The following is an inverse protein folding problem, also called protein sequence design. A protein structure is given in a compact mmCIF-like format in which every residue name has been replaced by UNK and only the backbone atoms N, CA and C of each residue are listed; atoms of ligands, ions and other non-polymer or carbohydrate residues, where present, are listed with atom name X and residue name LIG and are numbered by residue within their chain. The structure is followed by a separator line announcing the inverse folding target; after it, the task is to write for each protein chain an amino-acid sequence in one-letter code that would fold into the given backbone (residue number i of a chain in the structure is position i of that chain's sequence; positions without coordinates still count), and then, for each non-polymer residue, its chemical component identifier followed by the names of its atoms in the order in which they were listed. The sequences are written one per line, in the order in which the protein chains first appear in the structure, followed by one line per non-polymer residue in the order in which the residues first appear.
data_IF_035735664414
#
_entry.id   IF_035735664414
#
_cell.length_a   1.000
_cell.length_b   1.000
_cell.length_c   1.000
_cell.angle_alpha   90.00
_cell.angle_beta   90.00
_cell.angle_gamma   90.00
#
_symmetry.space_group_name_H-M   'P 1'
#
loop_
_entity.id
_entity.type
_entity.pdbx_description
1 polymer ?
#
# COMPACT_ATOMS: atom_id res chain seq x y z
N UNK A 1 -16.56 -22.94 -1.79
CA UNK A 1 -16.33 -21.57 -1.23
C UNK A 1 -14.51 -21.52 -0.60
N UNK A 2 -13.95 -21.97 -1.46
CA UNK A 2 -12.42 -22.02 -1.13
C UNK A 2 -11.50 -20.91 -1.89
N UNK A 3 -11.19 -20.48 -2.70
CA UNK A 3 -11.07 -19.74 -3.45
C UNK A 3 -9.91 -18.68 -2.87
N UNK A 4 -10.59 -18.35 -1.43
CA UNK A 4 -9.88 -17.10 -0.97
C UNK A 4 -8.83 -17.56 0.02
N UNK A 5 -8.93 -18.91 0.70
CA UNK A 5 -7.84 -19.08 1.45
C UNK A 5 -6.43 -19.53 0.82
N UNK A 6 -6.65 -20.44 -0.55
CA UNK A 6 -5.26 -20.49 -0.50
C UNK A 6 -4.40 -19.52 -1.48
N UNK A 7 -5.24 -18.73 -2.33
CA UNK A 7 -4.32 -17.15 -2.51
C UNK A 7 -3.81 -16.47 -1.37
N UNK A 8 -4.72 -16.64 -0.06
CA UNK A 8 -3.59 -16.16 0.94
C UNK A 8 -2.13 -16.77 1.35
N UNK A 9 -2.13 -18.20 1.23
CA UNK A 9 -0.93 -18.62 1.43
C UNK A 9 -0.20 -18.87 0.69
N UNK A 10 -0.32 -18.60 -0.61
CA UNK A 10 0.43 -18.15 -1.78
C UNK A 10 0.97 -16.65 -1.56
N UNK A 11 0.27 -15.71 -1.70
CA UNK A 11 0.61 -14.44 -1.29
C UNK A 11 1.67 -14.16 -0.45
N UNK A 12 1.55 -15.07 0.92
CA UNK A 12 2.33 -14.89 2.46
C UNK A 12 3.65 -15.94 1.89
N UNK A 13 3.69 -16.61 1.10
CA UNK A 13 4.93 -17.30 0.71
C UNK A 13 5.44 -16.62 -0.16
N UNK A 14 4.88 -15.73 -1.23
CA UNK A 14 5.92 -15.17 -1.70
C UNK A 14 6.15 -13.90 -1.30
N UNK A 15 5.15 -13.26 0.17
CA UNK A 15 5.73 -12.17 0.92
C UNK A 15 7.36 -12.62 1.79
N UNK A 16 7.09 -14.06 1.91
CA UNK A 16 8.31 -14.36 2.61
C UNK A 16 9.43 -13.97 2.27
N UNK A 17 9.12 -14.77 0.71
CA UNK A 17 10.72 -14.82 -0.36
C UNK A 17 11.16 -13.75 -0.55
N UNK A 18 10.03 -12.73 -0.76
CA UNK A 18 10.59 -11.25 -1.16
C UNK A 18 11.17 -10.34 0.08
N UNK A 19 10.32 -10.72 1.48
CA UNK A 19 10.91 -9.73 2.50
C UNK A 19 12.35 -10.51 2.94
N UNK A 20 12.94 -11.40 2.40
CA UNK A 20 14.37 -12.71 2.44
C UNK A 20 15.31 -11.76 1.36
N UNK A 21 14.64 -11.11 0.39
CA UNK A 21 15.21 -10.68 -0.62
C UNK A 21 15.69 -9.16 -0.32
N UNK A 22 14.60 -8.22 0.16
CA UNK A 22 14.77 -6.86 0.67
C UNK A 22 14.06 -6.60 1.29
N UNK A 23 14.01 -6.71 2.68
CA UNK A 23 13.35 -5.91 3.91
C UNK A 23 12.34 -4.87 3.78
N UNK A 24 13.15 -4.07 2.79
CA UNK A 24 13.57 -2.31 2.84
C UNK A 24 11.97 -2.39 1.30
N UNK A 25 11.96 -3.31 0.61
CA UNK A 25 11.06 -2.76 -0.19
C UNK A 25 9.51 -2.38 -0.64
N UNK A 26 9.69 -1.60 -0.24
CA UNK A 26 8.25 -0.55 -0.17
C UNK A 26 7.12 -0.68 -1.71
N UNK A 27 7.51 -1.17 -2.49
CA UNK A 27 6.65 -1.15 -3.72
C UNK A 27 6.03 -2.96 -3.14
N UNK A 28 7.20 -3.59 -2.86
CA UNK A 28 6.38 -5.19 -2.80
C UNK A 28 5.71 -5.08 -1.64
N UNK A 29 5.53 -4.33 -0.72
CA UNK A 29 4.61 -4.65 0.64
C UNK A 29 3.27 -3.72 0.31
N UNK A 30 3.87 -2.46 -1.17
CA UNK A 30 2.26 -1.91 -1.46
C UNK A 30 1.56 -2.65 -2.31
N UNK A 31 2.10 -4.16 -3.06
CA UNK A 31 1.44 -4.76 -3.64
C UNK A 31 0.48 -5.93 -3.08
N UNK A 32 1.36 -6.02 -1.73
CA UNK A 32 0.43 -7.16 -0.93
C UNK A 32 -0.56 -6.56 -0.14
N UNK A 33 -0.37 -5.06 0.17
CA UNK A 33 -1.33 -4.63 1.01
C UNK A 33 -2.86 -4.34 0.37
N UNK A 34 -2.33 -3.98 -1.00
CA UNK A 34 -3.62 -4.12 -2.48
C UNK A 34 -4.35 -5.51 -2.25
N UNK A 35 -3.39 -6.36 -2.23
CA UNK A 35 -3.59 -8.15 -2.50
C UNK A 35 -4.72 -8.27 -1.38
N UNK A 36 -4.15 -8.01 -0.33
CA UNK A 36 -4.55 -8.54 1.36
C UNK A 36 -6.39 -7.71 1.72
N UNK A 37 -6.03 -6.25 1.04
CA UNK A 37 -7.48 -5.40 0.59
C UNK A 37 -8.79 -6.31 -0.25
N UNK A 38 -8.24 -7.11 -1.24
CA UNK A 38 -9.18 -7.59 -2.34
C UNK A 38 -9.32 -8.88 -1.78
N UNK A 39 -8.90 -9.60 -0.75
CA UNK A 39 -9.08 -11.13 0.14
C UNK A 39 -10.40 -10.96 1.25
N UNK A 40 -10.11 -9.70 1.49
CA UNK A 40 -11.61 -9.13 2.76
C UNK A 40 -11.07 -8.88 3.81
N UNK A 41 -12.19 -8.75 4.95
CA UNK A 41 -11.76 -7.80 6.22
C UNK A 41 -10.87 -8.75 6.86
N UNK A 42 -11.04 -9.97 7.18
CA UNK A 42 -9.63 -10.81 7.62
C UNK A 42 -8.32 -10.50 7.43
N UNK A 43 -7.94 -9.54 6.25
CA UNK A 43 -6.97 -9.37 5.80
C UNK A 43 -6.33 -7.44 6.12
N UNK A 44 -7.83 -7.16 6.28
CA UNK A 44 -7.59 -5.51 6.79
C UNK A 44 -6.35 -5.17 7.43
N UNK A 45 -6.37 -5.64 8.66
CA UNK A 45 -5.31 -5.69 9.82
C UNK A 45 -4.19 -5.60 8.81
N UNK A 46 -3.88 -6.97 8.60
CA UNK A 46 -2.35 -7.27 7.65
C UNK A 46 -2.28 -6.16 7.38
N UNK A 47 -3.17 -5.54 5.85
CA UNK A 47 -2.96 -4.47 4.72
C UNK A 47 -2.44 -3.29 5.61
N UNK A 48 -3.23 -2.42 6.42
CA UNK A 48 -2.90 -1.52 7.32
C UNK A 48 -2.06 -1.75 7.72
N UNK A 49 -1.22 -2.38 8.00
CA UNK A 49 0.47 -2.73 9.07
C UNK A 49 1.06 -2.89 7.69
N UNK A 50 1.54 -3.43 6.86
CA UNK A 50 2.19 -3.53 5.94
C UNK A 50 2.68 -1.94 4.92
N UNK A 51 1.44 -1.69 5.14
CA UNK A 51 1.09 -0.14 4.14
C UNK A 51 1.62 0.63 4.76
N UNK A 52 1.43 0.96 6.38
CA UNK A 52 2.13 1.78 7.54
C UNK A 52 3.30 1.73 7.47
N UNK A 53 3.91 0.55 7.80
CA UNK A 53 5.68 -0.26 7.42
C UNK A 53 6.05 0.64 5.76
N UNK A 54 5.58 0.60 4.83
CA UNK A 54 5.87 1.18 3.76
C UNK A 54 5.98 2.73 3.85
N UNK A 55 4.65 3.38 4.31
CA UNK A 55 4.84 4.69 4.73
C UNK A 55 6.00 5.07 5.38
N UNK A 56 6.58 4.53 6.73
CA UNK A 56 7.39 4.48 7.62
C UNK A 56 8.94 4.68 6.56
N UNK A 57 8.90 3.81 5.46
CA UNK A 57 10.61 3.58 4.89
C UNK A 57 10.22 4.82 3.53
N UNK A 58 9.27 5.19 3.11
CA UNK A 58 8.81 6.17 2.24
C UNK A 58 7.68 6.89 2.30
N UNK A 59 7.71 7.53 3.41
CA UNK A 59 6.74 8.68 3.69
C UNK A 59 6.32 9.56 2.84
N UNK A 60 6.32 9.63 1.52
CA UNK A 60 6.24 9.90 0.33
C UNK A 60 5.53 9.49 -0.95
N UNK A 61 5.44 7.98 -0.75
CA UNK A 61 4.93 7.44 -1.33
C UNK A 61 3.49 7.29 -1.60
N UNK A 62 2.63 8.06 -2.79
CA UNK A 62 1.48 7.70 -2.84
C UNK A 62 0.61 6.97 -3.21
N UNK A 63 1.12 6.00 -3.49
CA UNK A 63 0.63 4.51 -3.52
C UNK A 63 0.14 3.64 -2.62
N UNK A 64 1.37 4.43 -1.57
CA UNK A 64 1.33 3.67 0.05
C UNK A 64 -0.26 4.26 0.64
N UNK A 65 -0.20 5.72 0.77
CA UNK A 65 -1.26 6.49 1.46
C UNK A 65 -2.93 6.15 0.59
N UNK A 66 -3.00 5.63 -0.71
CA UNK A 66 -4.05 5.59 -1.62
C UNK A 66 -4.79 4.50 -1.17
N UNK A 67 -3.64 2.83 -1.02
CA UNK A 67 -3.79 1.81 -0.50
C UNK A 67 -4.14 1.53 0.93
N UNK A 68 -3.88 2.63 1.53
CA UNK A 68 -3.98 2.75 3.25
C UNK A 68 -5.41 2.78 3.49
N UNK A 69 -5.97 4.44 2.30
CA UNK A 69 -7.39 4.70 2.13
C UNK A 69 -8.34 3.61 1.76
N UNK A 70 -7.73 2.70 0.62
CA UNK A 70 -8.80 1.61 0.73
C UNK A 70 -9.36 1.13 1.27
N UNK A 71 -8.02 0.36 2.29
CA UNK A 71 -8.34 -0.43 3.63
C UNK A 71 -8.75 0.26 4.45
N UNK A 72 -9.03 1.33 5.08
CA UNK A 72 -9.24 1.93 5.43
C UNK A 72 -11.04 2.11 5.25
N UNK A 73 -11.48 2.61 4.03
CA UNK A 73 -12.13 2.68 3.72
C UNK A 73 -13.36 1.24 3.85
N UNK A 74 -12.38 0.18 3.62
CA UNK A 74 -13.13 -1.41 3.76
C UNK A 74 -13.12 -1.85 4.98
N UNK A 75 -12.50 -0.91 5.68
CA UNK A 75 -12.86 -1.38 7.48
C UNK A 75 -13.72 -0.53 7.58
N UNK A 76 -14.98 0.23 7.25
CA UNK A 76 -15.63 1.33 7.21
C UNK A 76 -15.06 2.55 8.33
N UNK A 77 -13.89 2.60 8.04
CA UNK A 77 -13.22 4.01 8.80
C UNK A 77 -12.77 4.94 7.88
N UNK A 78 -14.35 6.06 7.17
CA UNK A 78 -14.28 6.85 6.12
C UNK A 78 -13.28 7.70 6.53
N UNK A 79 -13.40 8.53 7.62
CA UNK A 79 -12.65 9.54 8.01
C UNK A 79 -11.36 9.33 7.89
N UNK A 80 -10.58 8.47 8.27
CA UNK A 80 -8.82 7.96 7.86
C UNK A 80 -8.68 7.64 6.60
N UNK A 81 -9.71 7.24 6.04
CA UNK A 81 -9.73 6.87 4.54
C UNK A 81 -9.79 8.11 3.61
N UNK A 82 -10.44 9.54 4.02
CA UNK A 82 -10.42 10.70 3.34
C UNK A 82 -9.14 11.23 3.82
N UNK A 83 -8.44 10.80 4.58
CA UNK A 83 -7.09 11.93 5.56
C UNK A 83 -6.13 10.95 4.62
N UNK A 84 -6.22 9.83 4.10
CA UNK A 84 -5.18 8.74 3.73
C UNK A 84 -4.89 9.43 2.08
N UNK A 85 -6.27 9.51 1.30
CA UNK A 85 -6.69 10.47 0.18
C UNK A 85 -6.17 11.82 -0.04
N UNK A 86 -6.55 12.32 0.69
CA UNK A 86 -5.76 14.03 0.96
C UNK A 86 -4.55 13.55 0.78
N UNK A 87 -4.00 12.71 1.77
CA UNK A 87 -2.41 12.91 1.86
C UNK A 87 -1.77 12.50 0.54
N UNK A 88 -2.23 11.50 0.06
CA UNK A 88 -1.86 11.10 -1.53
C UNK A 88 -2.55 11.91 -2.45
N UNK A 89 -2.92 12.75 -2.64
CA UNK A 89 -3.14 14.18 -3.31
C UNK A 89 -1.84 15.13 -3.53
N UNK A 90 -2.02 14.99 -2.12
CA UNK A 90 -1.12 16.63 -2.00
C UNK A 90 0.50 16.26 -2.55
N UNK A 91 0.78 15.28 -2.19
CA UNK A 91 2.10 14.47 -2.53
C UNK A 91 1.75 14.23 -4.29
N UNK A 92 0.95 13.75 -5.24
CA UNK A 92 0.59 14.35 -6.48
C UNK A 92 0.79 15.17 -6.97
N UNK A 93 0.57 16.58 -6.06
CA UNK A 93 0.62 17.88 -6.58
C UNK A 93 2.34 18.24 -6.06
N UNK A 94 2.78 17.65 -5.33
CA UNK A 94 4.10 18.22 -5.01
C UNK A 94 5.41 17.15 -5.67
N UNK A 95 5.18 15.75 -6.42
CA UNK A 95 5.65 15.25 -7.11
C UNK A 95 5.78 16.59 -8.23
N UNK A 96 6.02 17.10 -8.24
CA UNK A 96 6.52 18.64 -9.42
C UNK A 96 6.60 17.99 -10.84
N UNK A 97 6.00 17.76 -12.04
CA UNK A 97 6.39 18.07 -13.09
C UNK A 97 7.32 19.30 -13.60
N UNK A 98 8.48 19.17 -13.13
CA UNK A 98 9.68 19.32 -13.10
C UNK A 98 10.72 18.76 -13.70
N UNK A 99 10.38 18.04 -14.73
CA UNK A 99 11.08 17.63 -16.21
C UNK A 99 11.30 19.28 -16.65
N UNK A 100 12.05 20.37 -16.03
CA UNK A 100 12.40 21.07 -16.70
C UNK A 100 13.99 20.50 -16.98
N UNK A 101 13.42 20.21 -18.82
CA UNK A 101 15.06 20.51 -19.74
C UNK A 101 15.81 21.93 -19.36
N UNK A 102 16.93 21.47 -18.60
CA UNK A 102 17.81 22.46 -18.97
C UNK A 102 18.99 21.78 -19.65
N UNK A 103 19.40 21.52 -20.67
CA UNK A 103 19.25 21.83 -22.17
C UNK A 103 20.20 23.67 -21.57
N UNK A 104 21.34 23.09 -20.89
CA UNK A 104 22.62 23.97 -21.51
C UNK A 104 23.66 22.84 -21.65
#
# INVERSE_FOLDING_TARGET
MFEGRGQTQEALGSYIGAFLVDPCYVPGKILIGSLMSKMGSDALPVARSLLSDALRIDPTNRKAWYYLGMVHRDDGRIADATDCFQAASMLEESDPIESFSSLY
#
